data_IF_792142952786
#
_entry.id   IF_792142952786
#
_cell.length_a   1.000
_cell.length_b   1.000
_cell.length_c   1.000
_cell.angle_alpha   90.00
_cell.angle_beta   90.00
_cell.angle_gamma   90.00
#
_symmetry.space_group_name_H-M   'P 1'
#
loop_
_entity.id
_entity.type
_entity.pdbx_description
1 polymer ?
#
# COMPACT_ATOMS: atom_id res chain seq x y z
N UNK A 1 15.10 8.74 2.85
CA UNK A 1 14.79 10.21 2.16
C UNK A 1 13.38 10.78 2.52
N UNK A 2 12.34 9.78 2.85
CA UNK A 2 10.86 10.32 3.39
C UNK A 2 11.17 10.79 4.72
N UNK A 3 11.90 10.32 5.95
CA UNK A 3 11.95 11.32 6.96
C UNK A 3 13.04 12.78 7.02
N UNK A 4 14.09 12.64 5.99
CA UNK A 4 14.60 13.94 6.01
C UNK A 4 13.75 15.23 5.14
N UNK A 5 13.18 14.42 4.36
CA UNK A 5 11.99 14.94 3.48
C UNK A 5 10.77 15.81 4.62
N UNK A 6 10.20 15.27 5.36
CA UNK A 6 9.78 15.10 6.44
C UNK A 6 10.11 16.42 7.47
N UNK A 7 11.56 16.24 8.20
CA UNK A 7 11.98 17.23 8.79
C UNK A 7 12.42 18.78 7.92
N UNK A 8 12.42 18.43 6.69
CA UNK A 8 12.61 20.02 5.86
C UNK A 8 11.27 20.77 5.30
N UNK A 9 10.34 19.79 5.20
CA UNK A 9 8.87 20.16 4.69
C UNK A 9 8.20 20.60 5.80
N UNK A 10 8.00 20.21 7.09
CA UNK A 10 7.19 20.05 8.58
C UNK A 10 7.00 21.43 9.19
N UNK A 11 7.79 22.24 8.85
CA UNK A 11 7.75 23.63 9.23
C UNK A 11 7.36 24.74 7.47
N UNK A 12 7.06 24.19 6.53
CA UNK A 12 6.94 24.78 5.56
C UNK A 12 5.60 25.80 5.37
N UNK A 13 5.01 26.81 4.79
CA UNK A 13 3.91 26.74 4.63
C UNK A 13 3.35 26.24 3.41
N UNK A 14 2.29 25.48 3.89
CA UNK A 14 1.52 24.65 3.29
C UNK A 14 0.89 25.53 2.35
N UNK A 15 0.31 26.15 2.13
CA UNK A 15 -0.19 27.38 1.24
C UNK A 15 1.33 27.37 -0.23
N UNK A 16 2.58 27.12 -0.11
CA UNK A 16 3.24 27.15 -1.09
C UNK A 16 3.45 26.19 -2.03
N UNK A 17 2.80 25.07 -1.07
CA UNK A 17 2.65 23.46 -1.83
C UNK A 17 1.25 23.92 -3.00
N UNK A 18 0.74 24.74 -2.98
CA UNK A 18 -0.22 24.90 -4.13
C UNK A 18 0.09 25.84 -5.42
N UNK A 19 1.10 25.15 -6.24
CA UNK A 19 1.66 25.95 -6.79
C UNK A 19 0.74 26.33 -8.49
N UNK A 20 0.75 27.80 -8.98
CA UNK A 20 -0.15 27.91 -9.86
C UNK A 20 0.61 26.96 -11.25
N UNK A 21 -0.71 26.60 -12.24
CA UNK A 21 -0.55 26.10 -13.60
C UNK A 21 0.87 26.59 -14.13
N UNK A 22 1.93 25.93 -14.60
CA UNK A 22 2.65 26.75 -15.56
C UNK A 22 2.40 26.78 -16.86
N UNK A 23 3.16 27.89 -17.46
CA UNK A 23 2.57 28.37 -19.00
C UNK A 23 3.57 27.86 -19.56
N UNK A 24 3.02 27.11 -20.84
CA UNK A 24 4.29 26.58 -21.94
C UNK A 24 4.53 25.02 -21.27
N UNK A 25 5.79 24.62 -21.73
CA UNK A 25 6.54 23.01 -21.55
C UNK A 25 7.42 23.46 -20.46
N UNK A 26 6.93 24.10 -19.39
CA UNK A 26 7.43 24.10 -17.94
C UNK A 26 6.77 22.67 -17.07
N UNK A 27 7.66 22.23 -16.54
CA UNK A 27 7.31 21.37 -15.63
C UNK A 27 6.38 21.81 -14.16
N UNK A 28 5.38 21.64 -14.38
CA UNK A 28 4.44 21.42 -12.77
C UNK A 28 5.24 21.03 -11.50
N UNK A 29 5.59 22.01 -10.63
CA UNK A 29 6.32 21.39 -9.53
C UNK A 29 5.88 22.20 -8.21
N UNK A 30 5.70 21.57 -7.37
CA UNK A 30 5.57 22.70 -5.79
C UNK A 30 6.65 22.79 -5.16
N UNK A 31 7.96 22.01 -5.28
CA UNK A 31 9.29 22.73 -4.52
C UNK A 31 10.02 22.19 -5.94
N UNK A 32 11.60 22.49 -5.33
CA UNK A 32 12.61 22.31 -5.77
C UNK A 32 13.56 20.68 -4.79
N UNK A 33 14.40 19.75 -5.74
CA UNK A 33 14.46 18.92 -5.15
C UNK A 33 16.28 19.43 -5.48
N UNK A 34 16.83 18.80 -4.45
CA UNK A 34 18.65 18.94 -4.74
C UNK A 34 19.78 18.10 -4.51
N UNK A 35 19.25 17.05 -4.76
CA UNK A 35 20.10 15.83 -4.32
C UNK A 35 21.71 16.29 -4.21
N UNK A 36 22.17 16.08 -2.78
CA UNK A 36 23.48 16.34 -2.48
C UNK A 36 24.55 15.50 -3.00
N UNK A 37 25.42 16.13 -3.94
CA UNK A 37 27.03 15.84 -4.60
C UNK A 37 26.23 15.01 -5.86
N UNK A 38 25.15 14.64 -6.34
CA UNK A 38 24.72 14.82 -7.92
C UNK A 38 24.64 16.15 -8.51
N UNK A 39 25.23 16.03 -9.64
CA UNK A 39 24.99 16.74 -10.61
C UNK A 39 23.85 16.41 -11.52
N UNK A 40 22.57 17.72 -11.32
CA UNK A 40 21.54 17.06 -12.24
C UNK A 40 21.08 18.65 -12.77
N UNK A 41 20.59 18.11 -14.10
CA UNK A 41 20.26 19.28 -15.00
C UNK A 41 18.43 19.05 -14.71
N UNK A 42 17.79 20.32 -14.69
CA UNK A 42 16.69 20.64 -14.66
C UNK A 42 15.96 20.02 -13.26
N UNK A 43 14.49 20.45 -13.60
CA UNK A 43 13.71 20.44 -12.55
C UNK A 43 12.86 19.37 -12.43
N UNK A 44 12.68 19.10 -13.71
CA UNK A 44 11.65 17.63 -13.48
C UNK A 44 12.06 16.15 -13.10
N UNK A 45 13.26 16.26 -13.57
CA UNK A 45 13.90 14.79 -13.55
C UNK A 45 14.09 14.95 -11.65
N UNK A 46 14.99 15.44 -11.13
CA UNK A 46 15.05 15.16 -9.50
C UNK A 46 13.38 14.83 -8.78
N UNK A 47 12.53 16.01 -9.30
CA UNK A 47 11.50 15.70 -9.00
C UNK A 47 10.94 14.40 -8.87
N UNK A 48 10.90 13.72 -10.07
CA UNK A 48 10.35 12.64 -10.41
C UNK A 48 10.56 11.52 -9.67
N UNK A 49 12.45 11.41 -9.47
CA UNK A 49 13.56 11.03 -8.77
C UNK A 49 12.75 10.74 -7.25
N UNK A 50 12.54 11.69 -6.71
CA UNK A 50 12.36 11.80 -5.55
C UNK A 50 10.75 11.00 -4.73
N UNK A 51 10.02 11.43 -5.73
CA UNK A 51 8.48 10.63 -5.30
C UNK A 51 8.95 9.10 -5.48
N UNK A 52 9.69 8.70 -6.37
CA UNK A 52 10.01 7.08 -7.03
C UNK A 52 10.58 6.63 -5.73
N UNK A 53 11.71 7.32 -5.12
CA UNK A 53 12.43 7.20 -4.10
C UNK A 53 11.77 6.77 -2.84
N UNK A 54 11.04 7.89 -2.39
CA UNK A 54 9.93 7.65 -1.25
C UNK A 54 9.25 6.56 -1.38
N UNK A 55 8.55 5.97 -2.57
CA UNK A 55 7.56 5.05 -2.98
C UNK A 55 8.50 3.85 -2.70
N UNK A 56 9.66 3.62 -3.09
CA UNK A 56 10.61 2.54 -2.95
C UNK A 56 10.96 2.35 -1.17
N UNK A 57 11.10 3.67 -0.82
CA UNK A 57 11.65 3.24 0.96
C UNK A 57 10.35 2.97 1.58
N UNK A 58 8.88 3.43 1.55
CA UNK A 58 7.93 2.95 2.04
C UNK A 58 7.58 1.37 1.80
N UNK A 59 8.07 1.09 0.93
CA UNK A 59 7.93 -0.32 0.61
C UNK A 59 8.41 -1.58 0.80
N UNK A 60 9.34 -1.50 1.88
CA UNK A 60 10.68 -1.92 2.74
C UNK A 60 10.48 -3.56 3.48
N UNK A 61 10.29 -4.77 3.07
CA UNK A 61 9.61 -5.38 4.07
C UNK A 61 11.10 -5.70 5.24
N UNK A 62 10.44 -5.67 6.51
CA UNK A 62 11.30 -6.22 7.53
C UNK A 62 11.74 -7.59 7.00
N UNK A 63 13.21 -7.54 7.07
CA UNK A 63 13.35 -9.10 7.04
C UNK A 63 13.39 -9.95 8.35
N UNK A 64 12.20 -10.69 8.53
CA UNK A 64 12.79 -11.63 9.61
C UNK A 64 13.70 -12.33 9.95
N UNK A 65 14.60 -11.87 10.73
CA UNK A 65 15.68 -12.96 11.55
C UNK A 65 14.79 -14.45 11.20
N UNK A 66 14.88 -15.06 10.18
CA UNK A 66 14.73 -16.75 10.47
C UNK A 66 15.41 -17.31 11.02
N UNK A 67 14.93 -17.37 12.64
CA UNK A 67 15.87 -18.61 13.52
C UNK A 67 15.17 -19.49 12.85
N UNK A 68 16.04 -20.41 12.14
CA UNK A 68 16.01 -21.83 11.82
C UNK A 68 16.04 -22.79 13.13
N UNK A 69 14.92 -22.50 14.38
CA UNK A 69 14.88 -23.16 15.02
C UNK A 69 14.13 -24.33 15.10
N UNK A 70 14.65 -25.53 14.39
CA UNK A 70 15.00 -26.91 14.42
C UNK A 70 15.29 -27.54 14.88
N UNK A 71 15.21 -28.55 16.09
CA UNK A 71 15.91 -29.32 16.88
C UNK A 71 16.87 -28.54 18.05
N UNK A 72 16.73 -28.35 19.47
CA UNK A 72 16.77 -29.52 20.21
C UNK A 72 16.31 -28.89 22.00
N UNK A 73 15.64 -29.24 22.86
CA UNK A 73 15.02 -28.73 24.28
C UNK A 73 16.78 -29.02 24.77
N UNK A 74 16.83 -27.88 25.77
CA UNK A 74 17.45 -28.21 26.96
C UNK A 74 17.16 -26.65 27.72
N UNK A 75 16.54 -26.75 29.47
CA UNK A 75 15.71 -26.00 29.82
C UNK A 75 16.91 -24.46 30.66
N UNK A 76 16.42 -23.56 30.66
CA UNK A 76 17.25 -22.28 31.41
C UNK A 76 16.59 -21.07 31.31
N UNK A 77 15.76 -20.57 32.47
CA UNK A 77 16.19 -19.18 33.05
C UNK A 77 15.13 -17.76 32.06
N UNK A 78 14.18 -17.87 32.83
CA UNK A 78 13.73 -16.24 32.53
C UNK A 78 14.82 -15.45 33.04
N UNK A 79 14.76 -14.41 32.24
CA UNK A 79 15.53 -12.95 32.18
C UNK A 79 14.77 -12.23 31.23
N UNK A 80 14.15 -11.01 31.39
CA UNK A 80 13.43 -9.63 30.70
C UNK A 80 14.30 -8.97 29.66
N UNK A 81 14.47 -8.50 29.02
CA UNK A 81 14.56 -7.64 28.37
C UNK A 81 13.59 -6.67 26.98
N UNK A 82 12.88 -5.68 27.38
CA UNK A 82 12.10 -4.69 26.82
C UNK A 82 13.67 -4.00 26.27
N UNK A 83 13.50 -4.38 25.31
CA UNK A 83 14.51 -3.17 23.94
C UNK A 83 13.70 -3.17 22.49
N UNK A 84 13.23 -2.09 22.15
CA UNK A 84 13.26 -1.95 20.91
C UNK A 84 14.09 -1.77 19.72
N UNK A 85 14.76 -2.76 19.42
CA UNK A 85 15.34 -2.79 18.79
C UNK A 85 15.05 -2.56 17.44
N UNK A 86 15.29 -1.40 16.47
CA UNK A 86 15.26 -1.07 15.25
C UNK A 86 16.25 -1.94 14.15
N UNK A 87 15.44 -3.02 13.09
CA UNK A 87 16.17 -4.03 12.75
C UNK A 87 16.65 -3.66 11.73
N UNK A 88 18.34 -3.54 11.38
CA UNK A 88 18.34 -3.31 10.12
C UNK A 88 18.13 -3.82 9.29
N UNK A 89 17.91 -2.89 8.32
CA UNK A 89 17.05 -3.34 6.57
C UNK A 89 18.37 -3.78 5.50
N UNK A 90 18.13 -5.07 5.11
CA UNK A 90 19.44 -5.16 3.86
C UNK A 90 19.37 -3.75 3.28
N UNK A 91 20.55 -3.46 2.53
CA UNK A 91 20.93 -2.35 1.70
C UNK A 91 21.09 -1.40 2.04
N UNK A 92 21.21 -0.74 3.67
CA UNK A 92 21.28 0.57 4.53
C UNK A 92 20.49 1.45 4.40
N UNK A 93 18.98 0.89 3.57
CA UNK A 93 17.66 1.86 3.38
C UNK A 93 17.28 1.78 4.87
N UNK A 94 16.60 2.92 5.42
CA UNK A 94 16.28 2.81 6.89
C UNK A 94 14.79 2.17 6.91
N UNK A 95 14.36 1.47 7.06
CA UNK A 95 13.50 0.92 7.85
C UNK A 95 12.24 1.52 8.36
N UNK A 96 11.11 2.68 7.76
CA UNK A 96 10.69 3.32 8.37
C UNK A 96 9.09 2.82 9.00
N UNK A 97 8.63 1.34 8.47
CA UNK A 97 7.52 0.45 8.82
C UNK A 97 5.91 1.37 9.49
N UNK A 98 5.80 2.24 8.47
CA UNK A 98 4.50 2.99 8.18
C UNK A 98 3.55 1.93 7.40
N UNK A 99 4.10 0.98 6.30
CA UNK A 99 3.59 0.30 5.98
C UNK A 99 3.67 -0.70 6.10
N UNK A 100 3.08 -2.17 6.37
CA UNK A 100 3.32 -3.36 6.35
C UNK A 100 3.17 -4.25 4.96
N UNK A 101 3.70 -5.34 4.22
CA UNK A 101 3.46 -6.02 3.34
C UNK A 101 2.15 -7.07 3.83
N UNK A 102 0.92 -7.25 2.54
CA UNK A 102 -0.60 -7.76 2.91
C UNK A 102 0.27 -9.21 3.20
N UNK A 103 -0.81 -10.17 4.05
CA UNK A 103 -0.56 -11.33 4.54
C UNK A 103 -0.85 -12.15 3.15
N UNK A 104 -1.27 -11.89 2.09
CA UNK A 104 -1.23 -12.39 0.59
C UNK A 104 -0.10 -12.49 -0.13
N UNK A 105 0.72 -11.05 0.27
CA UNK A 105 2.26 -11.05 -0.47
C UNK A 105 2.86 -12.18 0.36
N UNK A 106 3.05 -12.18 1.78
CA UNK A 106 3.76 -12.84 2.61
C UNK A 106 3.68 -14.34 2.48
N UNK A 107 2.36 -14.58 1.93
CA UNK A 107 1.99 -16.52 1.56
C UNK A 107 1.92 -16.69 0.10
N UNK A 108 2.56 -15.45 -0.81
CA UNK A 108 2.49 -16.18 -2.62
C UNK A 108 1.41 -16.39 -2.88
N UNK A 109 0.08 -15.54 -2.35
CA UNK A 109 -1.30 -15.37 -3.23
C UNK A 109 -1.43 -14.85 -4.37
N UNK A 110 -2.14 -15.14 -5.19
CA UNK A 110 -2.00 -14.98 -6.67
C UNK A 110 -3.45 -13.37 -6.55
N UNK A 111 -3.52 -13.48 -5.26
CA UNK A 111 -4.65 -11.28 -5.01
C UNK A 111 -4.75 -11.17 -4.22
N UNK A 112 -3.82 -9.94 -4.70
CA UNK A 112 -3.30 -8.71 -4.54
C UNK A 112 -1.57 -8.67 -3.62
N UNK A 113 -1.01 -9.88 -4.51
CA UNK A 113 0.37 -9.74 -5.18
C UNK A 113 0.96 -8.72 -4.99
N UNK A 114 1.78 -8.64 -4.00
CA UNK A 114 2.97 -6.99 -4.19
C UNK A 114 1.87 -6.18 -3.00
N UNK A 115 0.87 -6.00 -2.69
CA UNK A 115 0.31 -5.33 -1.77
C UNK A 115 1.28 -4.99 -0.42
N UNK A 116 1.05 -3.40 0.17
CA UNK A 116 1.18 -3.25 1.07
C UNK A 116 0.13 -2.34 1.82
N UNK A 117 -0.67 -2.91 3.12
CA UNK A 117 -1.21 -1.84 3.83
C UNK A 117 -0.59 -0.77 5.20
N UNK A 118 -1.60 0.21 5.45
CA UNK A 118 -1.21 1.07 6.54
C UNK A 118 -0.87 -0.35 7.82
N UNK A 119 0.67 -0.01 8.42
CA UNK A 119 0.25 -0.26 9.62
C UNK A 119 -0.25 0.44 10.93
N UNK A 120 -1.47 -0.88 11.51
CA UNK A 120 -2.03 -0.57 12.36
C UNK A 120 -1.86 0.09 13.62
N UNK A 121 -0.30 -0.37 14.42
CA UNK A 121 0.27 -0.64 15.62
C UNK A 121 0.52 0.67 15.23
N UNK A 122 0.95 1.87 14.08
CA UNK A 122 1.66 2.56 13.87
C UNK A 122 1.00 4.12 13.90
N UNK A 123 0.07 3.99 15.25
CA UNK A 123 -0.96 4.96 15.99
C UNK A 123 -0.73 6.17 17.04
N UNK A 124 0.70 6.20 17.37
CA UNK A 124 1.25 7.12 17.96
C UNK A 124 1.35 8.37 17.11
N UNK A 125 1.53 9.95 18.03
CA UNK A 125 1.07 10.89 17.94
C UNK A 125 2.39 11.79 16.17
N UNK A 126 3.81 10.46 16.92
CA UNK A 126 4.36 10.82 15.62
C UNK A 126 4.65 10.65 14.44
N UNK A 127 3.58 9.12 14.53
CA UNK A 127 3.52 7.86 13.31
C UNK A 127 2.32 9.35 12.65
N UNK A 128 1.62 9.37 13.21
CA UNK A 128 -0.05 10.08 12.58
C UNK A 128 0.77 11.41 12.22
N UNK A 129 1.86 11.96 12.43
CA UNK A 129 2.50 13.10 11.78
C UNK A 129 3.22 12.49 10.72
N UNK A 130 3.58 11.54 10.67
CA UNK A 130 4.24 10.86 9.02
C UNK A 130 3.21 10.45 8.71
N UNK A 131 1.93 9.94 8.88
CA UNK A 131 1.28 9.99 7.94
C UNK A 131 0.29 11.08 7.45
N UNK A 132 0.46 12.30 8.16
CA UNK A 132 -0.19 13.14 7.78
C UNK A 132 0.89 13.60 6.77
N UNK A 133 1.78 13.61 6.90
CA UNK A 133 3.04 13.88 5.65
C UNK A 133 3.03 13.51 4.41
N UNK A 134 2.69 11.79 4.56
CA UNK A 134 2.38 11.14 2.97
C UNK A 134 1.57 11.65 2.96
N UNK A 135 0.35 12.25 2.91
CA UNK A 135 -0.75 12.66 2.82
C UNK A 135 -0.72 13.74 1.87
N UNK A 136 0.66 14.81 2.60
CA UNK A 136 0.28 16.10 1.60
C UNK A 136 1.24 16.03 0.58
N UNK A 137 2.12 14.99 0.48
CA UNK A 137 3.19 14.13 -0.53
C UNK A 137 1.77 14.25 -1.43
N UNK A 138 0.90 12.84 -1.35
CA UNK A 138 -0.43 12.70 -2.14
C UNK A 138 -0.92 13.63 -2.53
N UNK A 139 -1.51 15.13 -1.79
CA UNK A 139 -2.03 16.01 -2.28
C UNK A 139 -0.99 16.73 -3.38
N UNK A 140 0.28 16.99 -3.38
CA UNK A 140 1.20 17.57 -4.07
C UNK A 140 1.25 16.41 -5.58
N UNK A 141 0.76 14.97 -5.36
CA UNK A 141 1.28 14.79 -6.96
C UNK A 141 -0.19 14.88 -7.54
N UNK A 142 -1.36 15.23 -6.81
CA UNK A 142 -2.52 15.07 -7.67
C UNK A 142 -2.60 16.80 -8.24
N UNK A 143 -1.92 17.96 -7.91
CA UNK A 143 -1.57 18.78 -7.80
C UNK A 143 -0.64 18.76 -9.28
N UNK A 144 0.02 18.22 -8.85
CA UNK A 144 1.49 18.57 -10.11
C UNK A 144 1.68 17.09 -11.29
N UNK A 145 0.26 16.56 -11.15
CA UNK A 145 0.10 15.49 -11.66
C UNK A 145 1.72 14.33 -12.05
N UNK A 146 2.20 14.34 -10.48
CA UNK A 146 3.01 13.40 -10.72
C UNK A 146 2.97 12.44 -9.70
N UNK A 147 3.22 10.97 -9.86
CA UNK A 147 3.08 9.75 -9.36
C UNK A 147 4.02 9.49 -8.21
N UNK A 148 3.30 9.23 -7.06
CA UNK A 148 3.44 8.03 -6.32
C UNK A 148 3.79 6.88 -6.12
N UNK A 149 3.85 5.96 -6.83
CA UNK A 149 3.71 4.43 -7.15
C UNK A 149 3.84 3.37 -6.07
N UNK A 150 3.04 3.70 -4.98
CA UNK A 150 2.50 2.39 -3.48
C UNK A 150 2.09 1.91 -4.09
N UNK A 151 2.20 0.60 -4.06
CA UNK A 151 1.12 -0.59 -4.10
C UNK A 151 -0.12 -1.09 -3.14
N UNK A 152 -0.90 0.26 -3.22
CA UNK A 152 -2.02 0.02 -2.11
C UNK A 152 -3.45 -0.57 -2.34
N UNK A 153 -4.00 -1.16 -1.08
CA UNK A 153 -5.65 -2.06 -1.28
C UNK A 153 -6.38 -1.39 -1.69
N UNK A 154 -7.67 -2.15 -2.22
CA UNK A 154 -8.88 -0.56 -2.53
C UNK A 154 -9.17 -0.60 -1.13
N UNK A 155 -9.45 -1.41 0.11
CA UNK A 155 -9.38 -0.53 1.38
C UNK A 155 -9.39 0.50 1.29
N UNK A 156 -7.87 0.51 1.64
CA UNK A 156 -7.02 2.67 1.90
C UNK A 156 -8.23 3.35 1.55
N UNK A 157 -7.86 2.89 -0.25
CA UNK A 157 -8.91 4.33 -0.95
C UNK A 157 -10.19 4.87 -0.46
N UNK A 158 -11.03 3.60 -0.47
CA UNK A 158 -12.59 3.37 -0.29
C UNK A 158 -12.70 4.21 0.90
N UNK A 159 -11.42 4.08 1.88
CA UNK A 159 -11.48 4.25 3.32
C UNK A 159 -11.47 6.68 3.12
N UNK A 160 -10.62 6.61 2.41
CA UNK A 160 -10.09 8.44 2.00
C UNK A 160 -11.48 8.95 1.58
N UNK A 161 -12.30 8.25 0.45
CA UNK A 161 -13.23 8.43 -0.33
C UNK A 161 -14.81 8.86 0.44
N UNK A 162 -14.93 7.80 2.26
CA UNK A 162 -15.89 6.93 2.38
C UNK A 162 -16.52 6.37 1.75
N UNK A 163 -16.27 5.67 1.00
CA UNK A 163 -16.78 5.01 -0.19
C UNK A 163 -17.26 2.98 1.02
N UNK A 164 -18.57 2.54 0.77
CA UNK A 164 -18.79 1.13 1.45
C UNK A 164 -17.55 0.23 1.59
N UNK A 165 -17.09 -0.49 2.41
CA UNK A 165 -16.04 -1.46 2.66
C UNK A 165 -16.91 -2.65 2.49
N UNK A 166 -16.70 -3.73 2.10
CA UNK A 166 -16.63 -5.00 1.74
C UNK A 166 -15.64 -6.02 2.05
N UNK A 167 -15.99 -7.73 2.58
CA UNK A 167 -14.89 -8.23 2.74
C UNK A 167 -14.10 -8.49 1.77
N UNK A 168 -14.43 -8.25 0.60
CA UNK A 168 -13.90 -8.22 -1.03
C UNK A 168 -12.50 -7.95 -0.47
N UNK A 169 -12.68 -6.37 -0.01
CA UNK A 169 -11.49 -5.19 0.40
C UNK A 169 -10.55 -6.27 1.42
N UNK A 170 -10.77 -6.94 2.09
CA UNK A 170 -9.70 -7.64 2.79
C UNK A 170 -9.06 -8.62 2.29
N UNK A 171 -9.98 -9.43 1.71
CA UNK A 171 -9.54 -10.60 0.53
C UNK A 171 -8.55 -10.38 -0.25
N UNK A 172 -8.42 -9.00 -0.76
CA UNK A 172 -7.27 -8.55 -1.63
C UNK A 172 -6.10 -8.48 -0.64
N UNK A 173 -6.03 -8.74 0.71
CA UNK A 173 -4.93 -8.07 1.78
C UNK A 173 -4.67 -9.92 2.05
N UNK A 174 -5.93 -10.17 2.49
CA UNK A 174 -5.78 -11.69 3.14
C UNK A 174 -7.06 -12.53 3.29
N UNK A 175 -6.84 -13.42 1.91
CA UNK A 175 -7.45 -13.90 1.52
C UNK A 175 -8.01 -15.42 2.67
N UNK A 176 -6.71 -15.66 3.22
CA UNK A 176 -6.98 -16.67 4.53
C UNK A 176 -7.35 -16.47 5.77
N UNK A 177 -7.55 -15.24 6.01
CA UNK A 177 -8.78 -14.65 6.84
C UNK A 177 -10.39 -14.80 6.60
N UNK A 178 -10.69 -14.32 5.36
CA UNK A 178 -11.54 -14.86 5.19
C UNK A 178 -12.56 -16.06 4.72
N UNK A 179 -11.23 -16.57 4.23
CA UNK A 179 -12.07 -18.35 4.00
C UNK A 179 -12.23 -18.93 5.53
N UNK A 180 -10.82 -18.74 6.82
CA UNK A 180 -11.42 -18.97 8.27
C UNK A 180 -12.46 -18.65 8.24
N UNK A 181 -12.83 -17.25 8.62
CA UNK A 181 -14.72 -16.72 8.91
C UNK A 181 -15.83 -16.89 7.68
N UNK A 182 -15.14 -17.93 6.92
CA UNK A 182 -16.32 -18.25 6.30
C UNK A 182 -16.51 -19.66 6.94
N UNK A 183 -15.91 -20.55 6.74
CA UNK A 183 -15.90 -21.81 7.63
C UNK A 183 -16.07 -22.06 8.85
N UNK A 184 -16.06 -20.94 9.68
CA UNK A 184 -16.58 -20.82 10.97
C UNK A 184 -18.21 -20.63 10.88
N UNK A 185 -18.57 -20.31 9.47
CA UNK A 185 -20.05 -20.15 9.66
C UNK A 185 -20.58 -21.21 8.86
N UNK A 186 -20.01 -22.06 7.83
CA UNK A 186 -20.13 -23.70 7.30
C UNK A 186 -20.44 -24.60 7.78
N UNK A 187 -19.66 -24.85 9.05
CA UNK A 187 -19.49 -25.63 9.99
C UNK A 187 -20.99 -26.04 10.82
N UNK A 188 -21.46 -27.64 10.32
CA UNK A 188 -22.87 -28.01 10.34
C UNK A 188 -23.01 -28.24 11.90
N UNK A 189 -22.44 -28.72 12.84
CA UNK A 189 -22.51 -28.74 14.25
C UNK A 189 -21.07 -28.35 14.96
N UNK A 190 -21.17 -28.10 16.56
CA UNK A 190 -19.91 -28.04 17.64
C UNK A 190 -19.03 -28.92 17.46
N UNK A 191 -19.46 -30.16 17.27
CA UNK A 191 -18.13 -31.48 16.94
C UNK A 191 -17.02 -30.90 16.14
N UNK A 192 -17.58 -30.26 14.72
CA UNK A 192 -16.80 -30.45 13.78
C UNK A 192 -16.23 -28.92 14.17
N UNK A 193 -17.25 -27.93 14.17
CA UNK A 193 -16.48 -26.33 14.85
C UNK A 193 -15.26 -26.83 16.05
N UNK A 194 -15.26 -27.49 16.95
CA UNK A 194 -14.40 -27.64 17.97
C UNK A 194 -12.57 -27.89 17.64
N UNK A 195 -13.24 -29.14 16.60
CA UNK A 195 -12.05 -29.90 15.80
C UNK A 195 -11.29 -28.92 15.15
N UNK A 196 -12.02 -28.27 14.36
CA UNK A 196 -11.27 -26.79 13.55
C UNK A 196 -11.12 -26.08 13.97
N UNK A 197 -11.51 -25.06 15.81
CA UNK A 197 -10.83 -24.00 16.03
C UNK A 197 -10.53 -24.37 17.35
N UNK A 198 -10.33 -25.41 18.23
CA UNK A 198 -9.87 -25.40 18.89
C UNK A 198 -8.42 -24.04 19.60
N UNK A 199 -9.18 -24.24 20.68
CA UNK A 199 -7.96 -23.03 21.61
C UNK A 199 -7.66 -21.72 20.81
N UNK A 200 -8.98 -21.30 20.17
CA UNK A 200 -9.24 -19.56 19.73
C UNK A 200 -10.05 -19.08 20.87
N UNK A 201 -10.03 -18.00 21.24
CA UNK A 201 -10.25 -16.93 21.72
C UNK A 201 -11.52 -15.68 21.15
N UNK A 202 -11.71 -14.55 21.45
CA UNK A 202 -12.41 -13.50 21.16
C UNK A 202 -11.27 -12.60 20.59
N UNK A 203 -10.00 -12.51 20.09
CA UNK A 203 -9.39 -12.37 19.28
C UNK A 203 -8.65 -12.02 17.79
N UNK A 204 -8.37 -10.94 17.42
CA UNK A 204 -8.52 -11.59 15.83
C UNK A 204 -6.48 -10.95 15.67
N UNK A 205 -5.98 -11.10 14.40
CA UNK A 205 -4.38 -10.77 13.84
C UNK A 205 -4.94 -9.73 13.02
N UNK A 206 -4.00 -8.58 13.28
CA UNK A 206 -4.15 -7.17 12.11
C UNK A 206 -3.23 -7.83 10.96
N UNK A 207 -3.36 -6.91 10.28
CA UNK A 207 -2.17 -6.91 8.83
C UNK A 207 -0.72 -6.57 9.49
N UNK A 208 -0.32 -6.28 10.49
CA UNK A 208 0.91 -5.97 11.09
C UNK A 208 1.22 -7.77 12.02
N UNK A 209 0.09 -8.30 12.28
CA UNK A 209 0.46 -9.71 13.10
C UNK A 209 0.51 -9.48 14.51
N UNK A 210 -0.40 -7.96 14.65
CA UNK A 210 -0.51 -7.89 16.30
C UNK A 210 -2.10 -8.05 16.26
N UNK A 211 -2.13 -8.71 17.61
CA UNK A 211 -2.97 -9.52 17.99
C UNK A 211 -4.06 -8.61 18.55
N UNK A 212 -5.67 -8.47 18.67
CA UNK A 212 -6.06 -7.61 19.21
C UNK A 212 -7.57 -7.79 19.37
N UNK A 213 -7.72 -7.69 20.81
CA UNK A 213 -9.12 -8.42 21.66
C UNK A 213 -10.17 -7.90 20.87
N UNK A 214 -11.46 -8.59 20.09
CA UNK A 214 -12.55 -7.87 19.78
C UNK A 214 -13.84 -7.72 20.68
N UNK A 215 -13.64 -8.00 22.27
CA UNK A 215 -14.53 -7.50 23.57
C UNK A 215 -13.57 -7.56 23.97
N UNK A 216 -13.75 -6.71 25.37
CA UNK A 216 -13.36 -6.55 26.75
C UNK A 216 -12.96 -7.76 27.37
N UNK A 217 -11.71 -8.49 27.57
CA UNK A 217 -11.69 -9.70 27.70
C UNK A 217 -11.45 -10.71 26.86
N UNK A 218 -11.87 -10.02 25.67
CA UNK A 218 -11.86 -11.42 24.70
C UNK A 218 -10.55 -12.30 24.77
N UNK A 219 -9.43 -11.88 25.09
CA UNK A 219 -8.44 -12.64 25.29
C UNK A 219 -8.56 -14.28 26.16
N UNK A 220 -9.42 -14.53 27.03
CA UNK A 220 -10.33 -14.82 27.92
C UNK A 220 -11.49 -15.53 27.68
N UNK A 221 -12.15 -15.22 26.62
CA UNK A 221 -13.47 -15.38 26.03
C UNK A 221 -13.40 -16.67 24.96
N UNK A 222 -13.00 -17.70 25.09
CA UNK A 222 -13.74 -19.01 24.08
C UNK A 222 -14.65 -18.52 22.56
N UNK A 223 -13.78 -18.92 21.53
CA UNK A 223 -14.70 -18.86 20.29
C UNK A 223 -15.37 -20.53 20.47
N UNK A 224 -16.34 -20.43 20.23
CA UNK A 224 -17.09 -21.82 20.53
C UNK A 224 -18.28 -21.75 19.77
N UNK A 225 -18.86 -22.80 18.90
CA UNK A 225 -19.98 -22.93 17.86
C UNK A 225 -21.16 -21.65 17.93
N UNK A 226 -21.62 -21.87 19.43
CA UNK A 226 -22.70 -20.88 19.48
C UNK A 226 -22.55 -19.10 19.63
N UNK A 227 -21.12 -18.92 19.64
CA UNK A 227 -20.66 -17.59 19.87
C UNK A 227 -20.04 -17.23 18.23
N UNK A 228 -20.51 -18.07 17.53
CA UNK A 228 -18.74 -17.80 16.36
C UNK A 228 -19.43 -16.73 15.13
N UNK A 229 -21.05 -16.40 14.86
CA UNK A 229 -21.57 -15.84 14.35
C UNK A 229 -21.05 -14.12 14.63
N UNK A 230 -21.56 -14.16 16.29
CA UNK A 230 -20.58 -12.93 17.17
C UNK A 230 -19.04 -12.61 16.71
N UNK A 231 -18.04 -13.51 16.68
CA UNK A 231 -16.93 -13.70 16.41
C UNK A 231 -16.96 -12.76 15.35
N UNK A 232 -16.97 -14.02 14.00
CA UNK A 232 -17.22 -13.77 12.52
C UNK A 232 -17.87 -12.11 12.29
N UNK A 233 -18.56 -11.66 12.65
CA UNK A 233 -19.22 -10.18 12.93
C UNK A 233 -17.79 -8.96 13.33
N UNK A 234 -17.52 -9.71 14.66
CA UNK A 234 -16.55 -8.61 15.05
C UNK A 234 -15.05 -8.68 14.61
N UNK A 235 -14.82 -9.34 14.28
CA UNK A 235 -13.38 -10.06 13.41
C UNK A 235 -13.57 -8.92 12.09
N UNK A 236 -14.51 -9.29 11.27
CA UNK A 236 -14.69 -8.62 9.75
C UNK A 236 -14.58 -7.81 10.13
N UNK A 237 -15.69 -6.61 11.22
CA UNK A 237 -14.95 -5.10 11.56
C UNK A 237 -14.13 -4.64 11.94
N UNK A 238 -13.33 -5.20 12.74
CA UNK A 238 -11.78 -4.87 13.21
C UNK A 238 -10.83 -4.70 12.20
N UNK A 239 -10.98 -6.20 11.71
CA UNK A 239 -9.88 -5.76 10.18
C UNK A 239 -10.20 -5.17 8.73
N UNK A 240 -11.84 -4.51 9.14
CA UNK A 240 -11.70 -3.59 8.13
C UNK A 240 -11.80 -2.06 8.47
N UNK A 241 -11.39 -1.90 9.59
CA UNK A 241 -10.98 -0.50 10.68
C UNK A 241 -10.20 -0.41 11.35
N UNK A 242 -9.23 -1.45 11.18
CA UNK A 242 -7.75 -1.64 11.56
C UNK A 242 -6.75 -0.17 11.71
N UNK A 243 -7.08 0.13 10.17
CA UNK A 243 -6.29 1.33 9.81
C UNK A 243 -7.14 3.23 10.03
N UNK A 244 -8.09 3.13 10.46
CA UNK A 244 -8.83 4.08 10.30
C UNK A 244 -8.76 5.76 10.61
N UNK A 245 -7.27 5.61 12.06
CA UNK A 245 -6.73 7.15 12.61
C UNK A 245 -5.71 6.96 11.36
N UNK A 246 -5.26 6.11 10.77
CA UNK A 246 -4.11 6.47 9.95
C UNK A 246 -4.26 6.97 8.46
N UNK A 247 -5.75 6.58 7.80
CA UNK A 247 -6.38 7.17 7.19
C UNK A 247 -7.06 7.97 7.50
N UNK A 248 -7.42 8.34 8.34
CA UNK A 248 -7.96 10.24 8.97
C UNK A 248 -6.24 10.96 8.83
N UNK A 249 -5.42 10.72 9.09
CA UNK A 249 -4.37 11.32 8.91
C UNK A 249 -3.51 11.58 7.91
N UNK A 250 -3.71 10.70 7.18
CA UNK A 250 -3.18 10.63 5.30
C UNK A 250 -4.09 11.45 4.71
N UNK A 251 -5.59 11.24 5.57
CA UNK A 251 -6.92 12.50 4.67
C UNK A 251 -6.74 14.04 4.94
N UNK A 252 -6.24 14.09 6.02
CA UNK A 252 -5.86 15.53 6.86
C UNK A 252 -5.15 16.16 5.92
N UNK A 253 -3.78 15.11 5.48
CA UNK A 253 -2.79 15.75 4.89
C UNK A 253 -3.17 16.48 3.66
N UNK A 254 -4.16 15.21 3.10
CA UNK A 254 -4.36 15.50 1.43
C UNK A 254 -5.42 16.83 1.53
N UNK A 255 -6.05 16.80 2.35
CA UNK A 255 -7.09 18.30 2.36
C UNK A 255 -5.98 19.28 2.71
N UNK A 256 -4.84 19.13 3.34
CA UNK A 256 -4.02 20.47 3.24
C UNK A 256 -3.32 21.24 1.84
N UNK A 257 -3.49 19.95 1.19
CA UNK A 257 -3.27 20.53 -0.73
C UNK A 257 -4.29 20.73 -1.31
N UNK A 258 -4.97 20.11 -1.44
CA UNK A 258 -6.43 20.00 -1.87
C UNK A 258 -7.48 20.98 -1.50
N UNK A 259 -8.61 20.90 -2.22
CA UNK A 259 -10.37 21.15 -1.20
C UNK A 259 -10.85 19.59 -0.40
N UNK A 260 -10.86 19.75 0.74
CA UNK A 260 -11.88 18.36 0.87
C UNK A 260 -13.02 18.13 0.07
N UNK A 261 -13.75 19.46 -0.38
CA UNK A 261 -15.01 19.01 -1.91
C UNK A 261 -14.35 18.00 -2.91
N UNK A 262 -13.10 17.55 -3.34
CA UNK A 262 -12.99 16.98 -4.39
C UNK A 262 -13.02 15.34 -4.25
N UNK A 263 -12.14 15.76 -2.69
CA UNK A 263 -12.36 13.70 -2.32
C UNK A 263 -13.92 13.57 -1.99
N UNK A 264 -15.22 14.22 -2.15
CA UNK A 264 -16.36 13.55 -2.03
C UNK A 264 -17.00 13.62 -2.85
N UNK A 265 -16.26 13.89 -4.37
CA UNK A 265 -16.88 13.88 -5.33
C UNK A 265 -15.91 12.19 -6.28
N UNK A 266 -15.12 12.08 -6.18
CA UNK A 266 -13.90 11.24 -6.67
C UNK A 266 -14.53 9.95 -6.58
N UNK A 267 -14.30 8.54 -7.29
CA UNK A 267 -13.73 7.33 -7.16
C UNK A 267 -12.72 6.89 -6.16
N UNK A 268 -12.84 6.23 -5.48
CA UNK A 268 -11.69 5.02 -5.17
C UNK A 268 -10.38 5.10 -5.87
N UNK A 269 -11.28 4.45 -7.47
CA UNK A 269 -10.57 4.17 -8.48
C UNK A 269 -9.87 5.55 -8.98
N UNK A 270 -10.33 6.27 -8.77
CA UNK A 270 -9.67 7.75 -9.84
C UNK A 270 -9.08 8.33 -8.70
N UNK A 271 -9.07 8.31 -7.46
CA UNK A 271 -8.39 8.86 -6.74
C UNK A 271 -6.86 8.18 -6.60
N UNK A 272 -7.48 6.71 -6.83
CA UNK A 272 -5.65 5.99 -7.25
C UNK A 272 -4.96 6.49 -8.45
N UNK A 273 -5.85 6.49 -9.19
CA UNK A 273 -4.90 6.90 -10.74
C UNK A 273 -4.58 8.19 -10.75
N UNK A 274 -5.35 9.03 -9.83
CA UNK A 274 -5.01 10.20 -9.50
C UNK A 274 -3.17 10.49 -9.09
N UNK A 275 -3.07 10.00 -8.29
CA UNK A 275 -1.85 9.57 -7.31
C UNK A 275 -0.87 9.05 -7.65
N UNK A 276 -1.03 7.55 -7.92
CA UNK A 276 -0.51 6.49 -8.26
C UNK A 276 -0.09 6.32 -9.96
N UNK A 277 -0.66 7.07 -10.55
CA UNK A 277 -1.00 7.10 -12.35
C UNK A 277 -1.67 5.77 -12.58
N UNK A 278 -1.93 5.72 -13.88
CA UNK A 278 -3.01 4.86 -14.15
C UNK A 278 -1.71 3.20 -14.47
N UNK A 279 -2.29 2.29 -13.83
CA UNK A 279 -1.71 0.87 -13.83
C UNK A 279 -1.52 0.65 -15.00
N UNK A 280 -2.87 0.55 -16.01
CA UNK A 280 -3.83 0.01 -17.40
C UNK A 280 -3.33 0.64 -18.34
N UNK A 281 -2.37 0.03 -19.24
CA UNK A 281 -1.60 0.41 -20.63
C UNK A 281 -2.85 0.19 -21.32
N UNK A 282 -3.32 0.72 -22.08
CA UNK A 282 -4.14 0.60 -23.30
C UNK A 282 -3.30 0.82 -24.45
N UNK A 283 -3.37 -0.35 -25.10
CA UNK A 283 -2.44 -1.19 -26.64
C UNK A 283 -3.26 0.05 -27.68
N UNK A 284 -4.71 0.07 -27.57
CA UNK A 284 -4.92 0.99 -28.63
C UNK A 284 -4.67 2.38 -28.93
N UNK A 285 -4.07 3.27 -27.86
CA UNK A 285 -3.81 4.54 -27.59
C UNK A 285 -2.26 4.49 -27.79
N UNK A 286 -1.80 3.06 -27.38
CA UNK A 286 0.02 3.34 -27.60
C UNK A 286 0.12 3.33 -28.89
N UNK A 287 -0.93 2.32 -29.70
CA UNK A 287 -0.88 2.09 -31.20
C UNK A 287 -1.45 2.91 -32.35
N UNK A 288 -1.94 4.30 -32.06
CA UNK A 288 -2.23 5.22 -32.13
C UNK A 288 -1.27 5.94 -32.01
N UNK A 289 -0.59 5.95 -31.33
CA UNK A 289 0.77 7.35 -30.97
C UNK A 289 1.96 6.98 -31.29
N UNK A 290 1.94 5.11 -31.42
CA UNK A 290 3.39 4.60 -32.42
C UNK A 290 3.90 4.90 -33.62
N UNK A 291 5.30 5.67 -33.85
CA UNK A 291 5.34 5.90 -35.07
C UNK A 291 6.63 4.71 -36.20
N UNK A 292 5.88 4.48 -37.05
CA UNK A 292 6.90 3.63 -37.73
C UNK A 292 8.39 4.11 -38.55
N UNK A 293 9.17 3.62 -38.11
CA UNK A 293 10.59 3.98 -38.67
C UNK A 293 11.24 2.89 -39.32
N UNK A 294 12.54 2.93 -40.17
CA UNK A 294 13.68 1.79 -41.35
C UNK A 294 12.23 1.40 -42.25
N UNK A 295 11.27 1.84 -42.73
CA UNK A 295 10.82 1.38 -43.94
C UNK A 295 9.60 0.22 -43.36
N UNK A 296 9.13 0.52 -42.10
CA UNK A 296 7.86 -0.31 -41.51
C UNK A 296 6.79 0.65 -41.72
N UNK A 297 5.43 -0.16 -41.93
CA UNK A 297 4.13 0.69 -41.96
C UNK A 297 3.33 -0.31 -40.77
N UNK A 298 2.21 0.16 -40.73
CA UNK A 298 1.12 -0.56 -40.10
C UNK A 298 0.46 -2.09 -40.11
N UNK A 299 0.45 -2.06 -41.54
CA UNK A 299 -0.10 -3.03 -42.39
C UNK A 299 1.08 -4.18 -42.87
N UNK A 300 2.24 -3.98 -42.59
CA UNK A 300 3.73 -5.23 -41.96
C UNK A 300 3.36 -6.27 -41.26
N UNK A 301 3.54 -7.73 -41.83
CA UNK A 301 3.32 -8.77 -40.87
C UNK A 301 4.23 -8.62 -39.83
N UNK A 302 5.09 -8.39 -39.36
CA UNK A 302 5.73 -7.75 -38.20
C UNK A 302 5.11 -7.43 -37.09
N UNK A 303 4.75 -6.23 -37.31
CA UNK A 303 3.97 -4.79 -36.91
C UNK A 303 2.71 -5.95 -36.33
N UNK A 304 2.04 -6.42 -37.35
CA UNK A 304 0.61 -6.90 -36.87
C UNK A 304 1.19 -7.93 -35.30
N UNK A 305 1.71 -9.05 -35.68
CA UNK A 305 2.42 -9.77 -34.60
C UNK A 305 2.71 -9.28 -33.64
N UNK A 306 3.72 -8.26 -33.61
CA UNK A 306 3.91 -7.28 -32.31
C UNK A 306 2.66 -6.71 -31.65
N UNK A 307 1.68 -6.08 -32.21
CA UNK A 307 0.39 -5.41 -31.82
C UNK A 307 -0.61 -6.87 -30.94
N UNK A 308 -0.61 -8.10 -31.89
CA UNK A 308 -1.55 -9.36 -31.28
C UNK A 308 -0.81 -9.32 -30.17
N UNK A 309 0.51 -9.97 -29.60
CA UNK A 309 1.39 -10.39 -28.78
C UNK A 309 1.07 -9.51 -27.94
N UNK A 310 0.91 -8.03 -28.15
CA UNK A 310 0.84 -7.33 -26.92
C UNK A 310 -0.50 -7.00 -26.57
N UNK A 311 -1.92 -7.41 -27.13
CA UNK A 311 -2.74 -7.62 -26.71
C UNK A 311 -3.16 -8.83 -25.69
N UNK A 312 -2.33 -10.18 -26.01
CA UNK A 312 -2.29 -11.04 -25.11
C UNK A 312 -1.28 -11.34 -24.06
N UNK A 313 -0.70 -10.23 -23.93
CA UNK A 313 0.25 -9.84 -22.80
C UNK A 313 -0.76 -9.11 -21.26
N UNK A 314 -0.53 -9.84 -20.65
CA UNK A 314 -1.33 -9.08 -19.01
C UNK A 314 -1.09 -7.95 -18.72
N UNK A 315 -1.57 -7.23 -18.04
CA UNK A 315 -0.79 -5.69 -17.53
C UNK A 315 0.22 -5.52 -16.93
N UNK A 316 0.67 -6.72 -16.22
CA UNK A 316 2.45 -6.58 -16.01
C UNK A 316 3.45 -6.89 -16.73
N UNK A 317 2.59 -8.19 -17.75
CA UNK A 317 3.81 -7.78 -19.21
C UNK A 317 3.79 -6.45 -19.83
N UNK A 318 2.74 -5.98 -20.12
CA UNK A 318 2.59 -4.91 -21.03
C UNK A 318 3.37 -3.53 -19.57
N UNK A 319 3.68 -3.56 -18.74
CA UNK A 319 4.26 -2.56 -18.18
C UNK A 319 5.86 -2.64 -17.90
N UNK A 320 5.67 -4.15 -18.23
CA UNK A 320 7.64 -4.42 -18.55
C UNK A 320 7.96 -4.34 -19.95
N UNK A 321 7.21 -4.13 -20.78
CA UNK A 321 6.93 -3.69 -21.88
C UNK A 321 7.49 -2.08 -22.05
N UNK A 322 6.44 -1.91 -21.55
CA UNK A 322 6.60 -0.08 -21.50
C UNK A 322 8.14 0.65 -20.70
N UNK A 323 8.14 -0.39 -19.64
CA UNK A 323 9.92 -0.29 -19.12
C UNK A 323 10.48 -0.19 -20.12
N UNK A 324 10.99 -1.45 -20.70
CA UNK A 324 11.92 -2.10 -21.55
C UNK A 324 12.22 -0.46 -22.65
N UNK A 325 11.03 -0.51 -23.58
CA UNK A 325 10.79 0.70 -24.28
C UNK A 325 11.95 2.34 -23.95
N UNK A 326 11.27 2.05 -22.49
CA UNK A 326 11.25 3.41 -22.26
C UNK A 326 13.16 4.24 -21.55
N UNK A 327 13.54 2.45 -20.98
CA UNK A 327 14.79 2.83 -20.30
C UNK A 327 16.05 2.71 -21.27
N UNK A 328 15.72 3.20 -22.70
CA UNK A 328 17.18 3.56 -23.76
C UNK A 328 17.48 5.10 -23.66
#
# INVERSE_FOLDING_TARGET
MFTQAYEQMRDIDLGALRPSQPGGTAPHISFEIYFKNEDVEGMGGPYRQFFSDIAQELQVVQSKSINDDDEDKEEGEAENNNEAQAGDAEDGKQYIGLLCASKNMLRGSDKGKDKFTLNPSKSGSNELSLFNFLGVLMGVCIRTSTNLSINLPSLFWKQLVGQRLAYEDIEELDDGIIEQLREMLECADEEEFTHKFTDRYFTVELSDSTEVELVEGGAKKELTFANRVDYVRKALYSRLTESVRQCEAIKAGINQVIPEALLNIVSSSELEEWIFGKKFIDIELLKRHTKYSNGYVEGDKEIRWFWEILHEFSQEERRKFIRFCYAQ
#
